data_IF_219455542992
#
_entry.id   IF_219455542992
#
_cell.length_a   1.000
_cell.length_b   1.000
_cell.length_c   1.000
_cell.angle_alpha   90.00
_cell.angle_beta   90.00
_cell.angle_gamma   90.00
#
_symmetry.space_group_name_H-M   'P 1'
#
loop_
_entity.id
_entity.type
_entity.pdbx_description
1 polymer ?
#
# COMPACT_ATOMS: atom_id res chain seq x y z
N UNK A 1 -3.63 -3.98 -22.63
CA UNK A 1 -4.26 -3.22 -21.86
C UNK A 1 -4.71 -1.73 -22.45
N UNK A 2 -5.98 -1.54 -22.71
CA UNK A 2 -6.06 0.33 -22.89
C UNK A 2 -6.08 1.19 -22.03
N UNK A 3 -5.97 1.41 -21.21
CA UNK A 3 -5.78 2.53 -19.42
C UNK A 3 -4.98 2.90 -20.05
N UNK A 4 -5.14 4.69 -19.99
CA UNK A 4 -4.13 5.68 -20.19
C UNK A 4 -4.59 6.56 -19.10
N UNK A 5 -6.13 6.49 -18.53
CA UNK A 5 -6.49 7.55 -17.48
C UNK A 5 -6.88 7.23 -16.17
N UNK A 6 -5.94 7.24 -15.51
CA UNK A 6 -5.75 6.69 -14.16
C UNK A 6 -7.12 8.01 -13.07
N UNK A 7 -7.78 7.17 -12.32
CA UNK A 7 -8.11 8.39 -11.01
C UNK A 7 -7.85 7.76 -9.80
N UNK A 8 -7.17 8.50 -8.99
CA UNK A 8 -7.02 7.30 -7.61
C UNK A 8 -7.49 8.26 -6.88
N UNK A 9 -8.60 7.52 -5.84
CA UNK A 9 -9.48 8.33 -4.65
C UNK A 9 -8.90 8.41 -3.72
N UNK A 10 -8.17 9.22 -3.42
CA UNK A 10 -7.74 9.63 -1.97
C UNK A 10 -6.27 9.95 -1.82
N UNK A 11 -5.70 10.57 -0.92
CA UNK A 11 -4.13 10.90 -0.98
C UNK A 11 -3.57 10.33 0.68
N UNK A 12 -3.82 9.34 1.10
CA UNK A 12 -3.78 8.71 2.32
C UNK A 12 -2.42 8.10 1.98
N UNK A 13 -1.69 7.63 2.51
CA UNK A 13 -0.04 6.89 2.38
C UNK A 13 0.05 6.26 0.95
N UNK A 14 -1.06 5.45 0.91
CA UNK A 14 -0.85 4.45 -0.50
C UNK A 14 -1.75 5.11 -1.54
N UNK A 15 -2.57 6.10 -1.56
CA UNK A 15 -3.03 6.46 -2.50
C UNK A 15 -2.09 7.93 -3.08
N UNK A 16 -1.18 8.23 -2.62
CA UNK A 16 -0.35 9.30 -2.42
C UNK A 16 0.81 8.24 -3.85
N UNK A 17 1.19 7.04 -2.56
CA UNK A 17 2.35 6.38 -3.63
C UNK A 17 1.65 6.01 -4.66
N UNK A 18 0.35 5.30 -4.87
CA UNK A 18 -0.15 4.48 -6.15
C UNK A 18 -0.62 5.87 -7.07
N UNK A 19 -1.19 6.78 -7.05
CA UNK A 19 -1.07 8.20 -8.18
C UNK A 19 0.28 8.44 -8.52
N UNK A 20 1.66 8.66 -7.70
CA UNK A 20 2.72 9.39 -8.01
C UNK A 20 3.69 7.82 -8.81
N UNK A 21 3.44 6.80 -8.49
CA UNK A 21 4.07 5.78 -9.58
C UNK A 21 3.06 5.63 -10.54
N UNK A 22 1.84 5.50 -11.05
CA UNK A 22 1.45 5.22 -11.94
C UNK A 22 1.91 6.78 -12.77
N UNK A 23 2.01 8.10 -12.75
CA UNK A 23 2.36 9.08 -13.39
C UNK A 23 3.50 9.11 -13.61
N UNK A 24 4.32 8.34 -12.69
CA UNK A 24 6.04 7.80 -13.01
C UNK A 24 6.05 7.11 -13.94
N UNK A 25 5.42 6.27 -14.12
CA UNK A 25 5.04 5.40 -15.48
C UNK A 25 4.20 6.01 -16.57
N UNK A 26 3.69 6.71 -16.56
CA UNK A 26 3.41 7.69 -18.07
C UNK A 26 2.00 7.56 -17.86
N UNK A 27 1.30 7.29 -17.12
CA UNK A 27 -0.36 7.48 -17.26
C UNK A 27 -0.47 9.00 -16.84
N UNK A 28 -1.79 9.71 -17.44
CA UNK A 28 -2.25 10.53 -17.44
C UNK A 28 -3.40 10.29 -15.15
N UNK A 29 -2.58 11.09 -14.63
CA UNK A 29 -3.16 10.63 -13.80
C UNK A 29 -4.34 12.15 -12.75
N UNK A 30 -5.17 11.74 -12.38
CA UNK A 30 -6.02 12.62 -11.40
C UNK A 30 -5.97 11.78 -10.24
N UNK A 31 -5.97 12.90 -9.34
CA UNK A 31 -6.44 12.29 -7.88
C UNK A 31 -7.71 13.12 -7.48
N UNK A 32 -8.08 12.15 -6.70
CA UNK A 32 -9.95 13.07 -6.55
C UNK A 32 -9.76 12.69 -4.89
N UNK A 33 -10.39 14.04 -4.07
CA UNK A 33 -10.32 14.51 -3.07
C UNK A 33 -11.41 14.79 -2.60
N UNK A 34 -11.46 14.54 -1.31
CA UNK A 34 -12.77 15.12 -0.46
C UNK A 34 -13.33 16.44 -0.39
N UNK A 35 -12.09 17.09 -0.56
CA UNK A 35 -12.12 18.61 -0.06
C UNK A 35 -11.28 19.44 -0.53
N UNK A 36 -10.83 20.73 -0.29
CA UNK A 36 -9.94 21.69 -0.95
C UNK A 36 -8.92 21.56 0.34
N UNK A 37 -8.98 21.11 1.76
CA UNK A 37 -8.78 21.00 2.91
C UNK A 37 -7.55 19.76 2.41
N UNK A 38 -8.00 19.08 1.69
CA UNK A 38 -7.50 17.31 1.86
C UNK A 38 -6.58 17.58 0.37
N UNK A 39 -6.53 18.18 -0.40
CA UNK A 39 -5.84 18.74 -1.84
C UNK A 39 -4.29 19.62 -0.80
N UNK A 40 -4.83 20.53 -0.23
CA UNK A 40 -3.61 21.16 0.60
C UNK A 40 -2.67 20.25 1.47
N UNK A 41 -3.36 18.99 2.08
CA UNK A 41 -2.41 17.95 2.88
C UNK A 41 -2.21 17.11 1.88
N UNK A 42 -2.25 17.12 0.84
CA UNK A 42 -2.03 16.21 -0.55
C UNK A 42 -0.37 16.65 -1.02
N UNK A 43 -0.55 17.75 -1.67
CA UNK A 43 0.80 18.54 -1.90
C UNK A 43 1.92 18.37 -1.08
N UNK A 44 2.27 18.31 0.34
CA UNK A 44 3.36 18.05 0.94
C UNK A 44 4.07 17.22 0.54
N UNK A 45 2.82 15.67 0.49
CA UNK A 45 3.01 13.85 0.23
C UNK A 45 3.67 13.52 -0.93
N UNK A 46 2.96 14.27 -2.00
CA UNK A 46 3.67 13.84 -3.35
C UNK A 46 5.30 14.96 -3.49
N UNK A 47 5.35 15.93 -2.65
CA UNK A 47 6.19 16.51 -2.88
C UNK A 47 7.48 15.76 -2.36
N UNK A 48 6.94 15.14 -1.35
CA UNK A 48 8.00 14.29 -0.33
C UNK A 48 8.61 12.93 -1.07
N UNK A 49 7.40 12.12 -2.11
CA UNK A 49 7.58 11.19 -2.56
C UNK A 49 8.39 11.73 -3.61
N UNK A 50 8.46 12.77 -4.21
CA UNK A 50 9.25 13.32 -6.07
C UNK A 50 10.68 13.10 -4.99
N UNK A 51 10.82 14.09 -3.94
CA UNK A 51 12.01 13.84 -3.24
C UNK A 51 12.73 11.80 -3.00
N UNK A 52 12.35 11.74 -2.09
CA UNK A 52 12.54 10.17 -2.05
C UNK A 52 12.95 9.66 -3.36
N UNK A 53 11.89 9.55 -4.76
CA UNK A 53 12.17 9.13 -5.92
C UNK A 53 13.59 9.19 -6.67
N UNK A 54 13.72 11.09 -6.27
CA UNK A 54 15.06 11.30 -6.92
C UNK A 54 16.59 11.45 -6.37
N UNK A 55 16.29 11.15 -5.07
CA UNK A 55 17.68 10.90 -3.47
C UNK A 55 17.62 9.48 -3.60
N UNK A 56 16.61 8.43 -4.05
CA UNK A 56 16.72 6.89 -4.29
C UNK A 56 17.56 6.59 -5.38
N UNK A 57 16.99 7.40 -6.88
CA UNK A 57 17.79 7.14 -7.70
C UNK A 57 19.48 7.77 -7.62
N UNK A 58 19.43 8.90 -7.40
CA UNK A 58 20.93 9.48 -7.42
C UNK A 58 22.02 8.48 -6.75
N UNK A 59 21.23 7.73 -5.33
CA UNK A 59 22.39 6.87 -4.46
C UNK A 59 21.93 5.62 -5.25
N UNK A 60 21.47 5.14 -6.30
CA UNK A 60 21.55 3.97 -6.93
C UNK A 60 22.58 3.83 -7.69
N UNK A 61 22.92 5.62 -8.64
CA UNK A 61 24.03 5.60 -9.19
C UNK A 61 25.64 5.19 -9.04
N UNK A 62 25.74 5.33 -7.32
CA UNK A 62 26.79 4.50 -7.28
C UNK A 62 26.82 3.26 -5.99
N UNK A 63 25.45 3.06 -5.36
CA UNK A 63 25.10 2.15 -4.77
C UNK A 63 23.75 0.92 -5.53
N UNK A 64 24.90 0.26 -5.84
CA UNK A 64 23.33 -0.74 -6.77
C UNK A 64 22.38 -1.61 -5.61
N UNK A 65 23.02 -1.22 -4.42
CA UNK A 65 21.89 -2.28 -3.14
C UNK A 65 20.55 -0.59 -3.08
N UNK A 66 20.70 0.43 -3.82
CA UNK A 66 19.75 1.24 -3.94
C UNK A 66 18.63 1.00 -4.83
N UNK A 67 18.94 0.32 -5.61
CA UNK A 67 18.19 -0.05 -6.32
C UNK A 67 16.54 -0.71 -5.86
N UNK A 68 15.42 -0.04 -7.24
CA UNK A 68 14.16 -0.57 -6.68
C UNK A 68 13.39 -0.72 -7.23
N UNK A 69 12.96 -2.27 -7.99
CA UNK A 69 12.13 -2.76 -8.88
C UNK A 69 10.83 -1.96 -9.59
N UNK A 70 10.17 -1.28 -8.94
CA UNK A 70 9.32 -0.12 -9.54
C UNK A 70 10.34 1.10 -10.01
N UNK A 71 11.42 1.21 -9.73
CA UNK A 71 11.66 2.08 -10.56
C UNK A 71 12.13 1.78 -12.19
N UNK A 72 12.87 0.62 -12.62
CA UNK A 72 13.05 -0.14 -13.60
C UNK A 72 13.36 -1.07 -13.71
N UNK A 73 12.61 -2.16 -14.82
CA UNK A 73 12.96 -3.98 -14.71
C UNK A 73 14.60 -4.23 -14.78
N UNK A 74 15.45 -3.35 -14.97
CA UNK A 74 16.64 -3.89 -14.89
C UNK A 74 17.67 -3.22 -13.54
N UNK A 75 18.58 -3.51 -12.79
CA UNK A 75 19.40 -3.06 -12.21
C UNK A 75 20.63 -2.13 -12.52
N UNK A 76 21.10 -2.85 -14.08
CA UNK A 76 22.40 -2.40 -14.53
C UNK A 76 22.14 -1.18 -15.28
N UNK A 77 21.24 0.01 -14.97
CA UNK A 77 21.39 1.27 -15.74
C UNK A 77 22.77 1.78 -16.11
N UNK A 78 23.00 2.87 -16.41
CA UNK A 78 24.12 3.64 -16.56
C UNK A 78 23.64 5.46 -15.85
N UNK A 79 24.49 5.99 -15.62
CA UNK A 79 23.99 7.59 -15.11
C UNK A 79 23.30 7.85 -15.85
N UNK A 80 23.34 8.26 -17.18
CA UNK A 80 21.96 8.87 -17.77
C UNK A 80 20.88 8.35 -18.44
N UNK A 81 20.88 6.90 -18.20
CA UNK A 81 19.88 6.30 -18.02
C UNK A 81 18.75 6.53 -16.81
N UNK A 82 19.68 6.44 -15.71
CA UNK A 82 18.99 7.09 -14.17
C UNK A 82 18.39 8.44 -14.15
N UNK A 83 19.68 9.11 -14.65
CA UNK A 83 19.13 10.84 -14.97
C UNK A 83 17.97 10.83 -15.63
N UNK A 84 18.03 10.02 -16.86
CA UNK A 84 16.59 10.10 -17.94
C UNK A 84 15.16 9.75 -17.16
N UNK A 85 15.40 8.61 -15.84
CA UNK A 85 14.49 8.31 -14.91
C UNK A 85 14.28 9.20 -14.18
N UNK A 86 15.10 10.07 -13.81
CA UNK A 86 14.70 11.42 -12.46
C UNK A 86 13.78 12.24 -13.58
N UNK A 87 13.96 12.78 -14.70
CA UNK A 87 13.47 13.68 -15.64
C UNK A 87 11.60 13.44 -15.45
N UNK A 88 11.74 12.24 -15.67
CA UNK A 88 10.22 11.34 -15.14
C UNK A 88 9.84 11.86 -14.35
N UNK A 89 10.22 11.55 -13.26
CA UNK A 89 9.85 11.63 -12.00
C UNK A 89 9.54 13.28 -11.61
N UNK A 90 10.14 14.18 -12.40
CA UNK A 90 9.81 15.42 -12.35
C UNK A 90 8.67 15.75 -13.33
N UNK A 91 8.65 15.20 -14.70
CA UNK A 91 7.48 15.43 -14.90
C UNK A 91 5.74 14.54 -14.26
N UNK A 92 6.05 13.69 -13.99
CA UNK A 92 4.65 12.44 -13.34
C UNK A 92 4.17 13.62 -12.21
N UNK A 93 5.03 14.30 -11.53
CA UNK A 93 4.67 15.25 -10.41
C UNK A 93 4.46 16.59 -11.07
N UNK A 94 4.50 16.95 -11.85
CA UNK A 94 4.19 18.67 -12.94
C UNK A 94 3.02 18.05 -13.22
N UNK A 95 2.79 16.52 -13.80
CA UNK A 95 1.68 16.07 -14.80
C UNK A 95 -0.03 15.72 -13.55
N UNK A 96 0.14 15.88 -12.47
CA UNK A 96 -0.48 15.15 -11.55
C UNK A 96 -1.51 16.41 -11.52
N UNK A 97 -2.87 15.72 -11.55
CA UNK A 97 -4.35 16.54 -11.22
C UNK A 97 -4.82 16.21 -9.84
N UNK A 98 -5.27 17.64 -9.43
CA UNK A 98 -6.26 17.23 -8.38
C UNK A 98 -7.25 17.80 -8.36
N UNK A 99 -8.53 17.10 -7.56
CA UNK A 99 -10.27 17.60 -7.98
C UNK A 99 -10.90 17.20 -6.63
N UNK A 100 -12.06 17.61 -6.69
CA UNK A 100 -13.21 17.39 -5.55
C UNK A 100 -14.31 17.28 -6.49
N UNK A 101 -14.52 16.96 -7.47
CA UNK A 101 -15.59 17.11 -8.36
C UNK A 101 -15.53 15.27 -8.76
N UNK A 102 -16.32 14.62 -8.78
CA UNK A 102 -16.93 13.62 -8.81
C UNK A 102 -16.69 13.37 -10.55
N UNK A 103 -17.14 14.24 -11.37
CA UNK A 103 -17.74 14.08 -12.73
C UNK A 103 -16.33 14.40 -13.13
N UNK A 104 -15.48 15.29 -12.90
CA UNK A 104 -13.95 15.75 -13.30
C UNK A 104 -13.28 14.61 -12.93
N UNK A 105 -13.25 13.71 -11.99
CA UNK A 105 -12.59 12.30 -11.86
C UNK A 105 -12.90 11.27 -12.56
N UNK A 106 -14.14 11.22 -12.86
CA UNK A 106 -14.73 9.99 -13.79
C UNK A 106 -15.11 9.76 -15.33
N UNK A 107 -15.45 11.33 -15.25
CA UNK A 107 -15.55 11.16 -16.61
C UNK A 107 -15.08 10.76 -18.11
N UNK A 108 -13.78 10.80 -18.08
CA UNK A 108 -12.98 10.16 -19.33
C UNK A 108 -11.78 9.13 -18.09
N UNK A 109 -11.90 8.17 -17.25
CA UNK A 109 -11.60 7.87 -16.46
C UNK A 109 -11.28 6.39 -17.19
N UNK A 110 -10.34 5.40 -17.32
CA UNK A 110 -10.51 4.20 -17.72
C UNK A 110 -10.40 3.36 -16.70
N UNK A 111 -9.39 3.59 -15.81
CA UNK A 111 -9.53 2.88 -13.82
C UNK A 111 -9.61 4.06 -13.16
N UNK A 112 -9.98 3.53 -12.13
CA UNK A 112 -10.45 4.41 -11.08
C UNK A 112 -10.25 3.09 -10.13
N UNK A 113 -8.83 3.77 -8.83
CA UNK A 113 -8.82 3.12 -7.82
C UNK A 113 -8.89 3.83 -6.21
N UNK A 114 -9.56 3.23 -5.61
CA UNK A 114 -10.27 3.57 -4.65
C UNK A 114 -8.87 3.39 -3.53
N UNK A 115 -8.45 4.22 -2.85
CA UNK A 115 -7.92 4.48 -1.40
C UNK A 115 -8.22 5.47 -0.14
N UNK A 116 -9.77 5.44 -0.46
CA UNK A 116 -9.82 6.24 0.97
C UNK A 116 -10.14 5.33 2.49
N UNK A 117 -11.10 6.29 2.77
CA UNK A 117 -10.70 5.34 4.32
C UNK A 117 -11.07 3.93 4.54
N UNK A 118 -10.48 3.20 5.47
CA UNK A 118 -10.97 1.52 5.62
C UNK A 118 -12.51 1.87 6.51
N UNK A 119 -13.43 2.41 6.21
CA UNK A 119 -15.02 2.48 6.64
C UNK A 119 -16.42 2.12 5.40
N UNK A 120 -16.65 1.24 5.99
CA UNK A 120 -17.78 1.07 5.07
C UNK A 120 -19.01 1.80 4.93
N UNK A 121 -18.90 2.70 5.82
CA UNK A 121 -20.29 4.24 6.14
C UNK A 121 -19.19 5.40 4.92
N UNK A 122 -18.65 5.74 4.37
CA UNK A 122 -18.04 6.31 3.74
C UNK A 122 -17.62 5.57 2.42
N UNK A 123 -17.10 4.37 2.36
CA UNK A 123 -17.12 3.97 0.99
C UNK A 123 -18.29 3.57 0.24
N UNK A 124 -19.29 3.18 0.59
CA UNK A 124 -20.59 2.98 0.05
C UNK A 124 -21.40 4.42 -0.37
N UNK A 125 -21.32 5.63 0.18
CA UNK A 125 -21.89 7.00 -0.39
C UNK A 125 -21.15 7.27 -1.61
N UNK A 126 -19.27 6.87 -1.23
CA UNK A 126 -18.68 7.64 -2.15
C UNK A 126 -18.56 6.46 -3.74
N UNK A 127 -19.10 5.24 -3.95
CA UNK A 127 -18.93 4.64 -4.80
C UNK A 127 -20.47 4.97 -5.60
N UNK A 128 -22.00 5.04 -4.48
CA UNK A 128 -23.34 5.61 -5.43
C UNK A 128 -22.58 6.51 -6.07
N UNK A 129 -22.56 7.72 -5.51
CA UNK A 129 -22.27 8.67 -6.02
C UNK A 129 -21.34 8.86 -7.27
N UNK A 130 -20.11 8.16 -7.24
CA UNK A 130 -19.08 8.09 -8.09
C UNK A 130 -19.82 7.42 -9.68
N UNK A 131 -20.91 6.26 -9.01
CA UNK A 131 -21.35 5.64 -9.90
C UNK A 131 -22.26 6.28 -11.03
N UNK A 132 -22.47 7.60 -10.92
CA UNK A 132 -23.72 8.26 -11.93
C UNK A 132 -22.28 9.34 -12.64
N UNK A 133 -21.34 8.87 -12.69
CA UNK A 133 -20.52 10.38 -13.28
C UNK A 133 -19.45 8.79 -14.32
N UNK A 134 -19.17 7.81 -13.62
CA UNK A 134 -18.22 6.85 -15.02
C UNK A 134 -18.61 6.30 -15.97
N UNK A 135 -17.96 6.27 -17.11
CA UNK A 135 -18.49 5.91 -18.20
C UNK A 135 -18.35 4.37 -18.29
N UNK A 136 -19.34 3.97 -19.18
CA UNK A 136 -19.37 2.46 -19.39
C UNK A 136 -17.44 1.47 -19.61
N UNK A 137 -17.01 2.41 -20.57
CA UNK A 137 -15.68 1.65 -20.29
C UNK A 137 -14.64 1.37 -18.76
N UNK A 138 -15.07 2.12 -18.31
CA UNK A 138 -14.32 2.87 -16.41
C UNK A 138 -14.79 1.45 -15.76
N UNK A 139 -13.29 0.41 -15.64
CA UNK A 139 -13.33 -0.28 -14.31
C UNK A 139 -12.72 0.32 -13.02
N UNK A 140 -13.71 -0.46 -12.02
CA UNK A 140 -13.26 0.16 -10.71
C UNK A 140 -12.36 -0.80 -9.57
N UNK A 141 -11.55 -0.08 -8.63
CA UNK A 141 -10.65 -1.13 -8.28
C UNK A 141 -10.57 -0.76 -6.44
N UNK A 142 -10.63 -1.43 -5.63
CA UNK A 142 -10.44 -1.07 -4.27
C UNK A 142 -9.58 -1.22 -3.81
N UNK A 143 -8.30 -0.37 -2.71
CA UNK A 143 -7.09 -0.54 -2.65
C UNK A 143 -7.37 -1.13 -0.88
N UNK A 144 -8.42 -1.79 -0.43
CA UNK A 144 -9.04 -2.03 1.18
C UNK A 144 -8.02 -3.06 1.08
N UNK A 145 -7.43 -3.01 2.42
CA UNK A 145 -6.47 -4.00 2.80
C UNK A 145 -7.16 -4.99 3.66
N UNK A 146 -8.42 -4.93 4.00
CA UNK A 146 -9.25 -6.32 4.89
C UNK A 146 -11.06 -5.93 4.34
N UNK A 147 -11.41 -5.05 3.55
CA UNK A 147 -12.38 -5.37 3.09
C UNK A 147 -12.97 -6.18 2.19
N UNK A 148 -13.82 -6.79 2.06
CA UNK A 148 -13.69 -7.90 0.47
C UNK A 148 -14.93 -6.97 -0.30
N UNK A 149 -14.32 -7.33 -1.80
CA UNK A 149 -14.80 -6.68 -3.17
C UNK A 149 -16.21 -7.11 -3.08
N UNK A 150 -16.88 -8.26 -3.08
CA UNK A 150 -17.97 -8.58 -2.91
C UNK A 150 -18.98 -7.68 -1.92
N UNK A 151 -18.17 -7.06 -0.87
CA UNK A 151 -19.05 -6.60 0.30
C UNK A 151 -20.08 -5.55 -0.60
N UNK A 152 -18.84 -4.74 -1.44
CA UNK A 152 -19.29 -3.15 -2.40
C UNK A 152 -19.41 -3.63 -3.33
N UNK A 153 -19.69 -4.50 -4.30
CA UNK A 153 -19.66 -4.60 -5.72
C UNK A 153 -21.47 -4.08 -5.83
N UNK A 154 -22.04 -3.76 -5.53
CA UNK A 154 -23.52 -3.69 -5.95
C UNK A 154 -23.61 -2.04 -5.77
N UNK A 155 -23.16 -1.45 -4.69
CA UNK A 155 -23.04 0.16 -4.69
C UNK A 155 -22.00 0.56 -5.62
N UNK A 156 -21.28 -0.15 -6.76
CA UNK A 156 -20.69 0.59 -8.05
C UNK A 156 -21.32 0.69 -8.88
N UNK A 157 -22.56 0.00 -9.45
CA UNK A 157 -23.27 0.35 -10.51
C UNK A 157 -22.40 -0.68 -11.35
N UNK A 158 -21.51 -1.56 -11.23
CA UNK A 158 -20.87 -2.24 -12.37
C UNK A 158 -20.16 -3.30 -11.50
N UNK A 159 -20.80 -4.34 -11.01
CA UNK A 159 -20.44 -5.84 -10.13
C UNK A 159 -18.40 -6.13 -10.88
N UNK A 160 -19.38 -6.45 -11.95
CA UNK A 160 -18.50 -6.89 -13.17
C UNK A 160 -17.18 -6.37 -13.48
N UNK A 161 -16.69 -5.32 -13.17
CA UNK A 161 -15.89 -4.52 -13.52
C UNK A 161 -15.13 -3.94 -12.24
N UNK A 162 -15.64 -4.75 -11.00
CA UNK A 162 -14.65 -4.17 -9.87
C UNK A 162 -14.22 -5.19 -9.12
N UNK A 163 -13.16 -5.02 -8.74
CA UNK A 163 -12.26 -6.14 -8.07
C UNK A 163 -11.36 -5.26 -6.54
N UNK A 164 -10.26 -5.70 -6.07
CA UNK A 164 -9.34 -5.81 -5.35
C UNK A 164 -7.70 -5.55 -6.25
N UNK A 165 -7.47 -4.23 -6.25
CA UNK A 165 -6.05 -4.08 -6.36
C UNK A 165 -5.05 -3.32 -5.12
N UNK A 166 -4.55 -4.27 -4.47
CA UNK A 166 -4.00 -4.09 -3.06
C UNK A 166 -2.75 -3.53 -2.95
N UNK A 167 -2.16 -2.83 -2.39
CA UNK A 167 -0.79 -2.90 -2.62
C UNK A 167 0.10 -3.01 -1.32
N UNK A 168 1.83 -3.01 -1.19
CA UNK A 168 2.11 -2.96 0.02
C UNK A 168 3.06 -1.54 -0.28
N UNK A 169 3.25 -0.74 1.65
CA UNK A 169 3.74 0.57 1.55
C UNK A 169 5.21 0.23 1.06
N UNK A 170 5.97 1.53 0.19
CA UNK A 170 6.63 2.00 -0.43
C UNK A 170 6.77 1.12 -1.79
N UNK A 171 5.56 1.20 -2.90
CA UNK A 171 5.34 0.59 -3.87
C UNK A 171 6.62 0.44 -5.09
N UNK A 172 7.49 1.72 -4.86
CA UNK A 172 8.33 1.61 -5.58
C UNK A 172 9.48 0.52 -5.16
N UNK A 173 9.72 0.21 -4.03
CA UNK A 173 10.77 -0.93 -3.71
C UNK A 173 9.97 -2.21 -3.33
N UNK A 174 9.09 -2.17 -2.77
CA UNK A 174 8.21 -3.48 -2.43
C UNK A 174 6.91 -3.40 -3.64
N UNK A 175 7.57 -4.00 -4.52
CA UNK A 175 6.69 -3.95 -5.87
C UNK A 175 6.08 -4.83 -6.10
N UNK A 176 4.78 -4.94 -5.00
CA UNK A 176 3.51 -6.38 -5.02
C UNK A 176 2.64 -5.72 -5.52
N UNK A 177 1.42 -5.94 -6.14
CA UNK A 177 0.12 -5.61 -5.93
C UNK A 177 -0.44 -7.08 -6.28
N UNK A 178 -1.77 -6.85 -5.20
CA UNK A 178 -2.59 -8.38 -4.98
C UNK A 178 -3.19 -7.90 -5.89
N UNK A 179 -4.10 -8.34 -6.77
CA UNK A 179 -5.30 -8.99 -7.60
C UNK A 179 -6.30 -9.66 -7.24
N UNK A 180 -6.96 -9.64 -6.68
CA UNK A 180 -8.62 -10.31 -6.14
C UNK A 180 -9.74 -10.07 -6.44
N UNK A 181 -10.39 -10.63 -7.62
CA UNK A 181 -12.24 -10.79 -7.71
C UNK A 181 -12.33 -11.08 -7.06
N UNK A 182 -14.01 -10.75 -6.93
CA UNK A 182 -15.21 -11.60 -6.37
C UNK A 182 -15.75 -12.55 -7.41
N UNK A 183 -16.93 -13.24 -6.76
CA UNK A 183 -17.82 -13.89 -7.62
C UNK A 183 -18.43 -13.29 -8.47
N UNK A 184 -18.50 -12.42 -8.79
CA UNK A 184 -19.16 -11.75 -9.67
C UNK A 184 -18.16 -10.78 -10.62
N UNK A 185 -16.50 -10.66 -10.48
CA UNK A 185 -16.05 -9.91 -11.41
C UNK A 185 -15.85 -10.68 -13.02
N UNK A 186 -15.88 -10.17 -13.86
CA UNK A 186 -15.21 -10.55 -15.52
C UNK A 186 -13.96 -10.61 -15.19
N UNK A 187 -13.54 -11.86 -15.59
CA UNK A 187 -12.00 -12.33 -16.09
C UNK A 187 -11.55 -11.11 -16.91
N UNK A 188 -11.88 -10.94 -17.89
CA UNK A 188 -11.53 -9.72 -18.53
C UNK A 188 -11.01 -8.78 -18.27
N UNK A 189 -12.08 -7.87 -17.04
CA UNK A 189 -10.91 -6.95 -16.35
C UNK A 189 -10.08 -7.09 -15.16
N UNK A 190 -10.27 -8.33 -14.40
CA UNK A 190 -8.88 -8.53 -13.90
C UNK A 190 -7.99 -8.99 -14.55
N UNK A 191 -7.53 -9.40 -16.02
CA UNK A 191 -6.97 -9.20 -16.47
C UNK A 191 -6.54 -8.65 -17.22
N UNK A 192 -7.14 -7.42 -17.26
CA UNK A 192 -6.68 -6.09 -17.82
C UNK A 192 -6.04 -5.14 -16.38
N UNK A 193 -6.33 -5.18 -15.31
CA UNK A 193 -6.30 -4.83 -14.13
C UNK A 193 -4.43 -5.55 -13.54
N UNK A 194 -4.60 -6.80 -13.81
CA UNK A 194 -3.17 -7.54 -13.27
C UNK A 194 -2.01 -6.93 -14.71
N UNK A 195 -2.39 -6.10 -15.59
CA UNK A 195 -1.46 -5.82 -16.60
C UNK A 195 -1.56 -4.42 -15.98
N UNK A 196 -2.26 -3.64 -15.60
CA UNK A 196 -2.19 -2.04 -15.48
C UNK A 196 -1.12 -2.41 -14.00
N UNK A 197 -1.10 -3.24 -13.34
CA UNK A 197 -0.20 -3.57 -12.18
C UNK A 197 1.20 -3.26 -12.91
N UNK A 198 1.59 -4.19 -13.72
CA UNK A 198 2.79 -4.55 -14.50
C UNK A 198 3.08 -3.55 -15.14
N UNK A 199 2.39 -2.69 -15.75
CA UNK A 199 2.66 -1.51 -16.25
C UNK A 199 2.93 -0.15 -15.25
N UNK A 200 2.80 -0.23 -14.28
CA UNK A 200 3.28 0.62 -13.15
C UNK A 200 4.26 0.11 -12.29
N UNK A 201 5.41 -1.24 -13.09
CA UNK A 201 6.11 -1.43 -12.13
C UNK A 201 6.03 -2.53 -10.82
N UNK A 202 4.58 -2.70 -11.15
CA UNK A 202 4.83 -4.49 -9.79
C UNK A 202 4.80 -5.56 -10.06
N UNK A 203 4.55 -6.14 -9.54
CA UNK A 203 4.34 -7.96 -9.94
C UNK A 203 3.41 -8.15 -9.13
N UNK A 204 2.26 -8.50 -10.06
CA UNK A 204 0.94 -8.68 -9.89
C UNK A 204 0.83 -10.18 -9.10
N UNK A 205 0.41 -10.08 -7.89
CA UNK A 205 -0.03 -11.50 -7.29
C UNK A 205 -1.59 -12.33 -7.24
N UNK A 206 -1.61 -12.85 -8.66
CA UNK A 206 -3.11 -13.20 -8.76
C UNK A 206 -3.76 -13.99 -7.63
N UNK A 207 -4.95 -13.46 -6.92
CA UNK A 207 -5.51 -14.81 -6.07
C UNK A 207 -6.89 -15.59 -6.90
N UNK A 208 -6.72 -16.63 -6.38
CA UNK A 208 -8.02 -17.36 -7.32
C UNK A 208 -9.72 -17.25 -6.81
N UNK A 209 -9.30 -16.28 -5.99
CA UNK A 209 -10.49 -16.24 -5.31
C UNK A 209 -10.66 -15.39 -4.05
N UNK A 210 -11.85 -14.51 -3.07
CA UNK A 210 -11.67 -14.00 -2.71
C UNK A 210 -11.02 -14.21 -1.39
N UNK A 211 -10.32 -13.63 -0.44
CA UNK A 211 -9.06 -14.36 0.50
C UNK A 211 -9.28 -12.85 1.50
N UNK A 212 -9.53 -13.19 2.36
CA UNK A 212 -9.38 -11.95 3.08
C UNK A 212 -8.08 -11.64 4.09
N UNK A 213 -7.37 -10.66 4.17
CA UNK A 213 -6.10 -9.97 3.94
C UNK A 213 -5.08 -10.67 3.49
N UNK A 214 -5.75 -10.80 2.10
CA UNK A 214 -4.62 -11.49 0.64
C UNK A 214 -3.44 -12.21 1.09
N UNK A 215 -2.46 -12.70 0.13
CA UNK A 215 -1.47 -13.35 0.56
C UNK A 215 -0.45 -12.86 1.46
N UNK A 216 -0.11 -11.40 1.59
CA UNK A 216 0.86 -10.91 2.42
C UNK A 216 0.41 -10.87 3.66
N UNK A 217 -0.58 -10.50 4.33
CA UNK A 217 -1.03 -10.41 5.70
C UNK A 217 -1.39 -11.59 5.91
N UNK A 218 -2.20 -12.41 5.32
CA UNK A 218 -2.33 -13.93 6.14
C UNK A 218 -0.29 -14.49 6.59
N UNK A 219 0.14 -14.10 5.56
CA UNK A 219 1.39 -14.59 6.01
C UNK A 219 2.21 -14.15 7.28
N UNK A 220 2.16 -12.71 6.69
CA UNK A 220 2.75 -11.48 7.92
C UNK A 220 2.06 -11.83 8.68
N UNK A 221 0.71 -11.05 9.59
CA UNK A 221 0.35 -11.26 11.16
C UNK A 221 0.29 -12.18 11.82
N UNK A 222 0.29 -13.70 11.28
CA UNK A 222 0.43 -14.46 12.33
C UNK A 222 2.29 -14.51 12.70
N UNK A 223 2.80 -14.60 11.49
CA UNK A 223 4.56 -14.05 11.70
C UNK A 223 5.15 -13.30 12.46
N UNK A 224 4.71 -12.27 12.87
CA UNK A 224 5.02 -11.15 13.45
C UNK A 224 3.96 -11.33 14.63
N UNK A 225 3.02 -11.63 14.54
CA UNK A 225 2.42 -12.31 16.37
C UNK A 225 3.08 -13.30 16.62
N UNK A 226 3.63 -14.62 16.33
CA UNK A 226 4.31 -15.79 16.55
C UNK A 226 5.45 -15.04 17.23
N UNK A 227 6.17 -13.97 16.60
CA UNK A 227 7.53 -13.17 17.38
C UNK A 227 6.89 -12.22 18.36
N UNK A 228 6.26 -11.69 18.66
CA UNK A 228 5.60 -11.22 19.76
C UNK A 228 4.99 -11.94 20.82
N UNK A 229 4.86 -13.24 20.80
CA UNK A 229 4.38 -14.25 21.79
C UNK A 229 5.55 -14.83 22.25
N UNK A 230 6.36 -14.65 21.55
CA UNK A 230 7.90 -15.49 22.36
C UNK A 230 8.43 -14.18 23.02
N UNK A 231 8.39 -13.14 22.48
CA UNK A 231 8.91 -12.15 23.70
C UNK A 231 8.34 -11.94 25.04
N UNK A 232 6.54 -11.72 24.40
CA UNK A 232 6.20 -11.54 25.60
C UNK A 232 5.66 -12.86 26.86
N UNK A 233 6.16 -13.93 26.37
CA UNK A 233 6.56 -15.19 27.29
C UNK A 233 7.21 -15.17 27.75
N UNK A 234 8.96 -14.21 27.98
CA UNK A 234 10.19 -13.78 28.03
C UNK A 234 10.67 -15.45 27.35
N UNK A 235 10.44 -15.71 25.93
CA UNK A 235 11.00 -16.93 25.77
C UNK A 235 12.27 -16.70 25.04
N UNK A 236 12.05 -15.72 24.50
CA UNK A 236 13.36 -14.99 23.86
C UNK A 236 13.50 -13.79 23.83
N UNK A 237 14.52 -12.72 23.83
CA UNK A 237 14.20 -11.34 23.53
C UNK A 237 14.16 -11.42 22.17
N UNK A 238 14.29 -9.97 21.45
CA UNK A 238 14.23 -9.70 19.80
C UNK A 238 14.99 -9.83 19.44
N UNK A 239 16.44 -10.43 19.40
CA UNK A 239 17.90 -10.53 18.83
C UNK A 239 17.38 -11.92 18.86
N UNK A 240 17.66 -12.78 19.71
CA UNK A 240 17.41 -14.21 19.95
C UNK A 240 16.47 -14.86 18.51
N UNK A 241 15.30 -13.97 18.82
CA UNK A 241 14.11 -14.25 17.82
C UNK A 241 14.80 -14.14 16.56
N UNK A 242 14.85 -12.99 15.95
CA UNK A 242 15.25 -12.83 15.23
C UNK A 242 16.50 -13.57 14.14
N UNK A 243 17.37 -13.71 14.67
CA UNK A 243 19.07 -14.21 14.67
C UNK A 243 18.92 -15.55 14.48
N UNK A 244 17.82 -16.22 15.14
CA UNK A 244 17.36 -17.45 14.99
C UNK A 244 16.52 -17.96 13.80
N UNK A 245 15.60 -17.02 13.13
CA UNK A 245 14.79 -17.54 11.79
C UNK A 245 15.48 -16.90 10.94
N UNK A 246 16.64 -15.58 10.77
CA UNK A 246 17.44 -15.26 9.81
C UNK A 246 18.78 -16.39 9.52
N UNK A 247 19.14 -16.96 10.63
CA UNK A 247 20.11 -17.92 10.44
C UNK A 247 19.55 -19.33 9.86
N UNK A 248 18.25 -19.56 10.43
CA UNK A 248 17.97 -21.14 9.70
C UNK A 248 17.15 -21.25 8.99
N UNK A 249 16.46 -19.83 8.03
CA UNK A 249 15.92 -19.70 6.70
C UNK A 249 16.59 -19.53 6.26
N UNK A 250 17.77 -18.35 6.16
CA UNK A 250 18.13 -17.28 5.16
C UNK A 250 17.68 -16.16 4.65
N UNK A 251 16.75 -15.46 5.63
CA UNK A 251 15.48 -14.74 5.30
C UNK A 251 16.14 -12.86 5.62
N UNK A 252 16.71 -12.09 5.37
CA UNK A 252 16.74 -10.93 5.19
C UNK A 252 16.58 -9.89 6.89
N UNK A 253 14.81 -10.72 7.39
CA UNK A 253 14.81 -10.14 8.77
C UNK A 253 13.93 -11.37 9.51
N UNK A 254 14.12 -10.79 10.77
CA UNK A 254 13.19 -12.10 11.78
C UNK A 254 12.02 -10.79 11.68
N UNK A 255 11.06 -11.43 12.43
CA UNK A 255 9.70 -10.46 13.03
C UNK A 255 9.84 -9.20 13.62
N UNK A 256 11.14 -9.28 14.34
CA UNK A 256 11.13 -8.09 15.50
C UNK A 256 11.77 -6.86 15.03
N UNK A 257 12.27 -7.22 13.33
CA UNK A 257 12.97 -6.15 12.95
C UNK A 257 11.45 -5.73 11.66
N UNK A 258 11.10 -6.44 11.10
CA UNK A 258 10.05 -6.00 10.53
C UNK A 258 8.70 -5.43 11.19
N UNK A 259 8.47 -6.08 12.47
CA UNK A 259 7.54 -5.07 13.32
C UNK A 259 8.22 -3.93 13.53
N UNK A 260 9.60 -3.16 13.50
CA UNK A 260 10.02 -1.75 13.34
C UNK A 260 9.84 -1.16 12.27
N UNK A 261 9.91 -1.76 10.98
CA UNK A 261 9.64 -1.19 9.89
C UNK A 261 7.75 -1.21 9.68
N UNK A 262 7.06 -1.73 10.05
CA UNK A 262 5.48 -1.44 10.23
C UNK A 262 5.36 -0.24 10.95
N UNK A 263 6.05 -0.15 12.04
CA UNK A 263 6.09 0.58 13.24
C UNK A 263 4.97 -0.05 14.23
N UNK A 264 5.22 0.09 15.96
CA UNK A 264 4.66 -0.30 16.85
C UNK A 264 3.54 0.26 16.81
N UNK A 265 3.30 1.60 16.61
CA UNK A 265 2.03 1.50 17.06
C UNK A 265 0.72 0.92 15.89
N UNK A 266 1.18 0.68 14.63
CA UNK A 266 0.24 0.18 13.75
C UNK A 266 0.05 -1.25 14.31
N UNK A 267 1.42 -1.79 14.88
CA UNK A 267 1.20 -3.35 15.89
C UNK A 267 0.15 -3.55 16.39
N UNK A 268 0.38 -2.21 18.04
CA UNK A 268 -0.24 -2.08 18.54
C UNK A 268 -1.49 -2.06 18.05
N UNK A 269 -2.01 -1.73 17.23
CA UNK A 269 -3.68 -1.22 17.01
C UNK A 269 -4.17 -2.55 16.43
N UNK A 270 -3.27 -3.46 15.45
CA UNK A 270 -3.37 -4.79 15.34
C UNK A 270 -3.73 -5.67 16.12
N UNK A 271 -3.07 -5.55 17.13
CA UNK A 271 -2.88 -6.49 18.48
C UNK A 271 -4.55 -6.11 19.25
N UNK A 272 -4.56 -4.86 19.11
CA UNK A 272 -5.88 -4.17 20.14
C UNK A 272 -7.42 -4.86 19.35
N UNK A 273 -7.35 -4.75 18.28
CA UNK A 273 -8.26 -5.90 17.53
C UNK A 273 -8.84 -6.75 18.05
N UNK A 274 -7.63 -7.95 18.86
CA UNK A 274 -8.14 -9.42 19.23
C UNK A 274 -9.09 -8.83 20.49
N UNK A 275 -10.21 -9.99 20.83
CA UNK A 275 -11.01 -9.52 22.02
C UNK A 275 -10.30 -9.78 23.63
N UNK A 276 -9.15 -11.00 23.64
CA UNK A 276 -8.24 -10.61 24.40
C UNK A 276 -7.24 -9.95 25.15
N UNK A 277 -7.13 -9.12 23.76
CA UNK A 277 -6.04 -7.79 24.10
C UNK A 277 -6.75 -6.96 25.22
N UNK A 278 -8.33 -6.95 25.74
CA UNK A 278 -8.21 -5.68 26.98
C UNK A 278 -9.08 -6.74 27.95
N UNK A 279 -8.71 -8.09 28.00
CA UNK A 279 -8.73 -8.71 29.26
C UNK A 279 -7.09 -9.20 30.13
N UNK A 280 -7.35 -8.54 31.05
CA UNK A 280 -6.07 -8.45 32.01
C UNK A 280 -5.37 -9.94 32.34
N UNK A 281 -4.46 -9.97 32.26
CA UNK A 281 -3.08 -11.55 32.73
C UNK A 281 -3.34 -11.92 31.18
N UNK A 282 -4.54 -12.17 29.67
CA UNK A 282 -4.00 -12.58 28.70
C UNK A 282 -2.61 -12.16 28.29
N UNK A 283 -2.26 -13.30 27.26
CA UNK A 283 -1.21 -13.18 26.37
C UNK A 283 -1.16 -11.62 25.57
N UNK A 284 -2.22 -11.69 25.15
CA UNK A 284 -2.94 -10.76 23.80
C UNK A 284 -2.59 -9.12 24.64
N UNK A 285 -3.16 -8.94 25.93
CA UNK A 285 -3.41 -7.96 27.16
C UNK A 285 -1.61 -7.47 27.72
N UNK A 286 -0.37 -8.73 27.68
CA UNK A 286 0.47 -8.54 27.87
C UNK A 286 1.45 -7.79 26.53
N UNK A 287 1.14 -8.21 25.74
CA UNK A 287 1.66 -7.88 24.36
C UNK A 287 0.97 -6.61 24.38
N UNK A 288 0.13 -6.28 24.17
CA UNK A 288 -0.40 -4.46 23.98
C UNK A 288 0.58 -3.57 25.18
N UNK A 289 -0.24 -4.14 26.09
CA UNK A 289 0.68 -3.26 27.45
C UNK A 289 2.23 -3.48 26.79
N UNK A 290 2.66 -4.36 26.64
CA UNK A 290 4.69 -3.83 26.40
C UNK A 290 4.93 -3.09 25.04
N UNK A 291 3.76 -3.24 24.21
CA UNK A 291 4.15 -2.25 23.15
C UNK A 291 3.86 -1.00 23.44
N UNK A 292 2.88 -0.67 24.44
CA UNK A 292 2.17 0.60 24.76
C UNK A 292 3.27 1.14 25.55
N UNK A 293 3.93 0.52 26.20
CA UNK A 293 5.25 1.21 27.32
C UNK A 293 6.29 1.30 25.85
N UNK A 294 6.82 1.18 25.22
CA UNK A 294 7.35 1.30 24.64
C UNK A 294 7.18 2.65 23.14
N UNK A 295 5.83 2.29 23.39
CA UNK A 295 5.24 3.36 22.13
C UNK A 295 5.22 4.89 23.12
N UNK A 296 4.66 4.92 24.15
CA UNK A 296 4.68 5.75 25.52
C UNK A 296 6.42 6.36 25.36
N UNK A 297 7.64 5.92 25.41
CA UNK A 297 8.61 5.84 25.21
C UNK A 297 8.84 6.58 23.84
N UNK A 298 8.16 7.01 22.86
CA UNK A 298 8.67 7.57 21.86
C UNK A 298 9.48 6.72 20.53
N UNK A 299 9.40 4.91 21.21
CA UNK A 299 10.08 4.17 20.70
C UNK A 299 9.07 3.47 19.42
N UNK A 300 8.84 4.04 18.29
CA UNK A 300 8.05 3.57 17.25
C UNK A 300 8.25 2.98 15.67
N UNK A 301 10.14 2.63 15.60
CA UNK A 301 10.08 1.44 15.09
C UNK A 301 11.48 2.93 13.82
N UNK A 302 11.52 2.07 12.57
CA UNK A 302 12.49 2.77 12.07
C UNK A 302 12.35 3.75 11.71
N UNK A 303 11.45 4.63 11.69
CA UNK A 303 10.65 6.06 11.53
C UNK A 303 11.32 7.04 12.56
N UNK A 304 11.18 6.55 13.86
CA UNK A 304 11.53 7.31 15.12
C UNK A 304 12.79 7.14 15.28
N UNK A 305 13.79 5.98 14.43
CA UNK A 305 15.34 5.88 15.03
C UNK A 305 15.39 4.84 16.06
N UNK A 306 14.12 4.53 16.20
CA UNK A 306 14.00 3.02 17.56
C UNK A 306 12.57 2.81 17.73
N UNK A 307 13.34 1.31 17.97
CA UNK A 307 11.52 0.65 17.95
C UNK A 307 12.04 -0.73 18.75
N UNK A 308 12.28 -2.07 18.76
CA UNK A 308 13.20 -2.86 19.25
C UNK A 308 14.36 -2.76 18.95
N UNK A 309 14.98 -2.07 18.07
CA UNK A 309 16.19 -1.83 17.86
C UNK A 309 16.45 -0.35 17.62
N UNK A 310 17.73 -0.07 17.75
CA UNK A 310 18.37 1.34 17.20
C UNK A 310 18.33 1.21 15.97
N UNK A 311 18.15 2.86 15.12
CA UNK A 311 18.78 2.76 13.54
C UNK A 311 19.52 3.99 13.63
#
# INVERSE_FOLDING_TARGET
MDFKKVTVAGSGVLGSQIAFQSAFKGFDVTIWLRSEGSIERAKPKLERLKGIYLQTMEAWKTNPQAYCRGFADSPDLSADEIDALKEKVVEAFDSLKMTTSYEEAAKDADLIIEAIAEDPAQKIPFYEELAKYMPEKTVLVTNSSTLLPSAFAEYTGRPEKYLALHFANNIWAQNTAEVMGHPGTDQKYYDQVAEFAKAIGMVPICLKKEQPAYVLNTLLVPFLGAGLELWAKDGADPETIDMTWELATGAPNGPMKIIDVVGLTTVYNIEMMKPEAKEPGTLSNKIVTALKEKIDKGELGINAGKGFYEY
#
